data_IF_217507881459
#
_entry.id   IF_217507881459
#
_cell.length_a   1.000
_cell.length_b   1.000
_cell.length_c   1.000
_cell.angle_alpha   90.00
_cell.angle_beta   90.00
_cell.angle_gamma   90.00
#
_symmetry.space_group_name_H-M   'P 1'
#
loop_
_entity.id
_entity.type
_entity.pdbx_description
1 polymer ?
#
# COMPACT_ATOMS: atom_id res chain seq x y z
N UNK A 1 -26.56 -12.81 -17.78
CA UNK A 1 -25.54 -11.51 -17.22
C UNK A 1 -25.11 -11.17 -18.36
N UNK A 2 -24.84 -10.18 -19.04
CA UNK A 2 -24.15 -9.52 -20.24
C UNK A 2 -22.59 -9.74 -19.84
N UNK A 3 -21.85 -9.86 -20.98
CA UNK A 3 -20.51 -9.56 -20.69
C UNK A 3 -19.68 -8.04 -20.84
N UNK A 4 -19.12 -7.83 -20.59
CA UNK A 4 -18.20 -6.16 -20.62
C UNK A 4 -17.97 -6.03 -22.26
N UNK A 5 -17.83 -4.66 -22.38
CA UNK A 5 -17.02 -4.75 -23.84
C UNK A 5 -16.12 -5.53 -23.96
N UNK A 6 -15.95 -6.25 -25.41
CA UNK A 6 -14.71 -6.53 -25.26
C UNK A 6 -13.49 -5.96 -25.86
N UNK A 7 -13.59 -4.63 -25.77
CA UNK A 7 -12.37 -3.41 -25.53
C UNK A 7 -11.99 -3.64 -24.04
N UNK A 8 -12.49 -4.00 -22.82
CA UNK A 8 -12.39 -3.91 -21.89
C UNK A 8 -11.02 -4.21 -21.32
N UNK A 9 -9.88 -3.71 -20.90
CA UNK A 9 -8.54 -3.85 -20.31
C UNK A 9 -8.31 -4.06 -18.84
N UNK A 10 -7.76 -4.84 -18.55
CA UNK A 10 -7.87 -4.90 -16.99
C UNK A 10 -6.70 -3.48 -16.42
N UNK A 11 -7.16 -2.89 -14.88
CA UNK A 11 -6.40 -2.12 -14.79
C UNK A 11 -4.77 -2.00 -14.71
N UNK A 12 -4.06 -1.24 -15.22
CA UNK A 12 -2.98 -1.23 -15.19
C UNK A 12 -2.09 -0.95 -13.27
N UNK A 13 -0.81 -1.77 -13.29
CA UNK A 13 -0.10 -1.39 -12.36
C UNK A 13 0.28 -0.40 -11.71
N UNK A 14 -0.38 0.52 -10.65
CA UNK A 14 0.42 2.04 -10.18
C UNK A 14 1.47 1.74 -8.96
N UNK A 15 2.53 2.42 -9.61
CA UNK A 15 3.62 2.06 -8.58
C UNK A 15 3.55 3.44 -7.55
N UNK A 16 4.29 3.24 -6.65
CA UNK A 16 4.36 4.26 -5.68
C UNK A 16 4.98 5.53 -5.98
N UNK A 17 6.15 5.62 -6.99
CA UNK A 17 6.87 6.42 -7.15
C UNK A 17 6.08 7.05 -8.25
N UNK A 18 5.32 6.66 -9.08
CA UNK A 18 4.67 7.48 -10.34
C UNK A 18 3.37 8.81 -9.67
N UNK A 19 3.31 8.67 -8.57
CA UNK A 19 2.54 9.61 -7.51
C UNK A 19 3.36 10.84 -7.10
N UNK A 20 4.19 10.35 -6.55
CA UNK A 20 5.02 11.96 -6.52
C UNK A 20 5.06 12.63 -7.00
N UNK A 21 5.74 12.45 -8.40
CA UNK A 21 5.96 13.33 -9.32
C UNK A 21 4.39 13.65 -10.14
N UNK A 22 3.32 13.16 -9.75
CA UNK A 22 2.21 13.54 -10.62
C UNK A 22 1.45 14.88 -8.76
N UNK A 23 1.51 13.89 -7.54
CA UNK A 23 1.21 14.71 -6.51
C UNK A 23 1.87 15.76 -6.14
N UNK A 24 3.54 16.26 -7.02
CA UNK A 24 4.46 17.48 -7.27
C UNK A 24 3.21 18.73 -8.04
N UNK A 25 2.88 18.07 -9.24
CA UNK A 25 2.05 19.24 -10.30
C UNK A 25 0.65 19.17 -10.13
N UNK A 26 0.08 18.58 -9.06
CA UNK A 26 -1.49 18.61 -9.04
C UNK A 26 -1.73 19.89 -7.95
N UNK A 27 -0.71 20.52 -7.03
CA UNK A 27 -0.91 21.17 -6.02
C UNK A 27 -1.49 22.94 -6.17
N UNK A 28 -1.80 22.85 -7.77
CA UNK A 28 -1.88 24.27 -8.26
C UNK A 28 -3.59 24.26 -8.99
N UNK A 29 -4.18 22.94 -9.03
CA UNK A 29 -5.93 23.68 -9.70
C UNK A 29 -7.13 22.65 -8.66
N UNK A 30 -6.69 22.15 -7.81
CA UNK A 30 -8.49 21.74 -7.25
C UNK A 30 -9.12 22.11 -5.92
N UNK A 31 -9.79 23.36 -6.10
CA UNK A 31 -10.76 23.92 -5.03
C UNK A 31 -11.31 22.54 -4.43
N UNK A 32 -11.36 22.64 -2.92
CA UNK A 32 -11.69 20.67 -2.13
C UNK A 32 -12.85 21.71 -2.33
N UNK A 33 -13.92 21.01 -2.97
CA UNK A 33 -15.33 21.13 -2.22
C UNK A 33 -15.28 19.63 -1.15
N UNK A 34 -15.79 19.72 -0.27
CA UNK A 34 -15.81 18.53 0.65
C UNK A 34 -16.63 17.20 0.56
N UNK A 35 -17.57 17.75 -0.45
CA UNK A 35 -18.65 17.03 -1.10
C UNK A 35 -18.10 16.38 -2.90
N UNK A 36 -16.93 16.43 -3.22
CA UNK A 36 -17.05 15.82 -4.76
C UNK A 36 -16.82 14.14 -4.94
N UNK A 37 -17.74 13.67 -5.17
CA UNK A 37 -18.03 12.31 -5.69
C UNK A 37 -17.49 12.41 -6.74
N UNK A 38 -16.96 12.36 -7.05
CA UNK A 38 -15.43 12.13 -8.74
C UNK A 38 -14.67 11.16 -7.91
N UNK A 39 -15.43 9.69 -7.93
CA UNK A 39 -14.57 8.60 -8.42
C UNK A 39 -13.77 8.62 -9.63
N UNK A 40 -12.38 9.22 -9.47
CA UNK A 40 -11.49 9.24 -10.82
C UNK A 40 -11.40 7.96 -11.34
N UNK A 41 -12.50 7.76 -12.44
CA UNK A 41 -12.43 6.34 -12.80
C UNK A 41 -11.05 5.76 -13.40
N UNK A 42 -10.45 4.93 -12.61
CA UNK A 42 -9.47 4.56 -12.82
C UNK A 42 -9.87 3.29 -14.41
N UNK A 43 -9.16 3.61 -15.40
CA UNK A 43 -9.35 2.53 -16.69
C UNK A 43 -9.59 1.40 -16.34
N UNK A 44 -10.50 0.79 -16.83
CA UNK A 44 -11.25 -0.44 -16.56
C UNK A 44 -11.40 -1.50 -15.66
N UNK A 45 -11.84 -0.19 -14.93
CA UNK A 45 -12.63 -0.27 -13.28
C UNK A 45 -14.40 -0.82 -13.55
N UNK A 46 -15.06 -1.01 -13.62
CA UNK A 46 -16.75 -1.23 -13.34
C UNK A 46 -17.28 0.26 -12.19
N UNK A 47 -18.47 0.60 -12.71
CA UNK A 47 -18.69 1.61 -11.36
C UNK A 47 -19.06 0.78 -10.20
N UNK A 48 -19.77 -0.71 -9.97
CA UNK A 48 -20.05 -1.51 -9.38
C UNK A 48 -19.12 -1.84 -8.50
N UNK A 49 -17.34 -2.11 -8.96
CA UNK A 49 -16.32 -2.32 -8.14
C UNK A 49 -15.56 -0.85 -8.17
N UNK A 50 -16.18 0.16 -8.04
CA UNK A 50 -15.87 1.41 -7.63
C UNK A 50 -15.43 1.71 -5.75
N UNK A 51 -14.45 2.70 -5.80
CA UNK A 51 -14.34 2.11 -4.21
C UNK A 51 -15.15 2.31 -3.52
N UNK A 52 -15.64 3.46 -3.65
CA UNK A 52 -17.09 3.98 -2.64
C UNK A 52 -18.07 2.43 -2.62
N UNK A 53 -17.97 2.35 -3.58
CA UNK A 53 -18.90 0.75 -3.40
C UNK A 53 -18.14 -0.15 -2.21
N UNK A 54 -16.73 -0.69 -2.43
CA UNK A 54 -16.49 -1.58 -1.81
C UNK A 54 -16.62 -1.03 -0.61
N UNK A 55 -16.01 0.27 -0.16
CA UNK A 55 -15.89 0.63 1.38
C UNK A 55 -17.56 0.85 1.93
N UNK A 56 -18.31 1.29 1.38
CA UNK A 56 -19.72 1.21 2.04
C UNK A 56 -20.13 -0.34 2.14
N UNK A 57 -19.62 -1.26 1.81
CA UNK A 57 -20.25 -2.49 1.68
C UNK A 57 -20.80 -2.71 0.78
N UNK A 58 -20.93 -2.53 -0.27
CA UNK A 58 -21.64 -3.16 -0.84
C UNK A 58 -21.51 -4.23 -2.47
N UNK A 59 -20.55 -5.08 -2.20
CA UNK A 59 -19.38 -5.47 -2.77
C UNK A 59 -19.76 -6.76 -2.04
N UNK A 60 -19.44 -8.00 -2.99
CA UNK A 60 -19.29 -9.18 -2.10
C UNK A 60 -18.05 -9.98 -1.85
N UNK A 61 -17.58 -11.08 -1.82
CA UNK A 61 -16.14 -11.73 -1.88
C UNK A 61 -15.61 -12.04 -3.29
N UNK A 62 -14.74 -11.50 -3.81
CA UNK A 62 -13.59 -11.54 -3.32
C UNK A 62 -13.07 -9.67 -2.83
N UNK A 63 -14.57 -8.71 -3.36
CA UNK A 63 -13.90 -7.67 -2.86
C UNK A 63 -14.83 -6.92 -2.26
N UNK A 64 -15.04 -7.39 -1.00
CA UNK A 64 -15.54 -6.75 -0.14
C UNK A 64 -14.64 -5.46 0.83
N UNK A 65 -14.92 -5.27 1.33
CA UNK A 65 -13.87 -4.11 2.62
C UNK A 65 -13.30 -4.83 3.15
N UNK A 66 -13.35 -5.96 4.13
CA UNK A 66 -12.54 -6.84 4.40
C UNK A 66 -10.99 -7.78 3.56
N UNK A 67 -11.66 -7.93 2.57
CA UNK A 67 -10.84 -8.38 1.19
C UNK A 67 -9.91 -7.30 0.86
N UNK A 68 -10.50 -6.08 0.66
CA UNK A 68 -9.57 -5.23 0.41
C UNK A 68 -8.50 -4.65 1.84
N UNK A 69 -8.45 -4.66 3.42
CA UNK A 69 -7.57 -4.60 3.74
C UNK A 69 -6.37 -5.66 4.19
N UNK A 70 -7.28 -7.09 3.83
CA UNK A 70 -6.34 -8.36 3.46
C UNK A 70 -5.07 -8.13 2.58
N UNK A 71 -5.85 -7.17 1.92
CA UNK A 71 -5.01 -6.80 0.46
C UNK A 71 -3.60 -5.96 1.15
N UNK A 72 -4.67 -5.18 1.83
CA UNK A 72 -3.31 -3.95 2.19
C UNK A 72 -2.79 -4.55 3.12
N UNK A 73 -3.01 -5.28 3.93
CA UNK A 73 -1.82 -6.00 4.86
C UNK A 73 -0.88 -6.86 4.38
N UNK A 74 -1.57 -7.79 3.99
CA UNK A 74 -0.65 -9.11 3.36
C UNK A 74 0.43 -9.07 1.60
N UNK A 75 -0.67 -7.72 1.32
CA UNK A 75 0.13 -7.76 -0.15
C UNK A 75 0.66 -6.11 -0.69
N UNK A 76 -0.39 -5.35 -0.40
CA UNK A 76 0.73 -3.63 -0.87
C UNK A 76 1.55 -2.99 0.71
N UNK A 77 1.13 -3.71 2.13
CA UNK A 77 1.93 -3.29 3.34
C UNK A 77 1.62 -1.60 3.49
N UNK A 78 0.29 -1.51 3.31
CA UNK A 78 -0.47 0.08 3.20
C UNK A 78 -1.63 0.13 4.25
N UNK A 79 -2.14 -0.81 4.84
CA UNK A 79 -3.30 -0.77 5.78
C UNK A 79 -3.54 0.26 6.61
N UNK A 80 -2.25 1.16 7.02
CA UNK A 80 -2.38 2.35 8.10
C UNK A 80 -3.46 3.54 7.25
N UNK A 81 -3.51 3.39 5.93
CA UNK A 81 -3.58 4.15 4.91
C UNK A 81 -5.34 4.27 5.23
N UNK A 82 -6.38 2.89 5.28
CA UNK A 82 -7.59 2.56 5.40
C UNK A 82 -7.85 3.04 6.89
N UNK A 83 -7.05 2.18 8.10
CA UNK A 83 -7.57 2.63 8.94
C UNK A 83 -7.53 3.88 9.51
N UNK A 84 -6.40 4.90 9.17
CA UNK A 84 -6.74 6.13 9.20
C UNK A 84 -8.22 6.92 8.59
N UNK A 85 -8.07 6.59 7.16
CA UNK A 85 -9.38 6.51 6.44
C UNK A 85 -10.55 6.51 7.08
N UNK A 86 -10.82 5.64 7.43
CA UNK A 86 -11.51 4.91 7.67
C UNK A 86 -12.09 5.71 9.74
N UNK A 87 -10.58 5.82 10.20
CA UNK A 87 -11.15 6.59 11.59
C UNK A 87 -11.69 7.88 11.87
N UNK A 88 -10.70 8.93 10.08
CA UNK A 88 -11.21 9.88 10.41
C UNK A 88 -12.72 10.20 9.84
N UNK A 89 -13.14 9.63 9.16
CA UNK A 89 -14.52 9.87 8.78
C UNK A 89 -15.36 9.41 9.78
N UNK A 90 -15.22 8.50 10.46
CA UNK A 90 -15.91 8.40 11.96
C UNK A 90 -15.62 9.69 12.79
N UNK A 91 -14.82 10.16 13.31
CA UNK A 91 -14.33 10.89 14.01
C UNK A 91 -14.63 12.58 13.79
N UNK A 92 -14.64 12.64 12.51
CA UNK A 92 -15.71 13.91 11.56
C UNK A 92 -16.91 13.78 12.19
N UNK A 93 -17.44 12.85 11.83
CA UNK A 93 -19.00 12.42 12.30
C UNK A 93 -19.14 12.79 13.61
N UNK A 94 -18.44 11.74 14.35
CA UNK A 94 -18.72 11.88 16.18
C UNK A 94 -18.47 13.25 16.56
N UNK A 95 -17.10 14.26 16.02
CA UNK A 95 -17.04 15.74 16.02
C UNK A 95 -18.60 16.76 15.46
N UNK A 96 -19.05 16.74 14.50
CA UNK A 96 -19.94 17.30 14.42
C UNK A 96 -20.97 16.87 14.98
N UNK A 97 -22.08 15.76 15.40
CA UNK A 97 -22.43 15.16 16.28
C UNK A 97 -22.33 15.54 17.54
N UNK A 98 -21.33 16.07 18.14
CA UNK A 98 -21.19 15.95 19.70
C UNK A 98 -21.46 18.03 19.63
N UNK A 99 -22.12 17.88 20.82
CA UNK A 99 -23.05 19.07 21.60
C UNK A 99 -22.58 19.83 22.46
N UNK A 100 -21.29 19.27 23.35
CA UNK A 100 -20.50 20.01 24.34
C UNK A 100 -19.90 21.09 24.44
N UNK A 101 -20.06 21.70 25.40
CA UNK A 101 -19.92 23.41 25.15
C UNK A 101 -18.36 23.89 24.81
N UNK A 102 -17.44 22.97 25.52
CA UNK A 102 -15.96 22.94 24.31
C UNK A 102 -15.78 22.58 22.96
N UNK A 103 -16.96 22.20 22.31
CA UNK A 103 -16.33 22.48 20.69
C UNK A 103 -16.20 23.80 20.04
N UNK A 104 -16.65 25.10 21.03
CA UNK A 104 -16.11 26.31 20.61
C UNK A 104 -14.32 26.70 20.39
N UNK A 105 -13.78 25.47 21.58
CA UNK A 105 -12.58 25.55 21.75
C UNK A 105 -11.63 25.02 20.70
N UNK A 106 -12.10 24.48 20.04
CA UNK A 106 -11.06 24.01 18.53
C UNK A 106 -11.85 24.37 17.06
N UNK A 107 -11.54 25.53 16.63
CA UNK A 107 -11.86 26.14 15.83
C UNK A 107 -11.36 25.73 14.49
N UNK A 108 -12.07 25.95 13.24
CA UNK A 108 -11.72 25.24 12.20
C UNK A 108 -10.10 25.96 12.07
N UNK A 109 -9.36 24.87 11.41
CA UNK A 109 -8.18 25.23 10.87
C UNK A 109 -8.63 25.51 8.89
N UNK A 110 -8.03 26.64 8.99
CA UNK A 110 -8.17 27.26 7.63
C UNK A 110 -7.29 27.05 6.87
N UNK A 111 -7.02 27.02 5.30
CA UNK A 111 -6.02 26.93 4.33
C UNK A 111 -5.20 28.15 4.72
N UNK A 112 -5.52 29.15 4.42
CA UNK A 112 -5.35 30.80 5.19
C UNK A 112 -3.98 30.36 6.24
N UNK A 113 -4.40 29.65 7.62
CA UNK A 113 -3.46 29.36 8.59
C UNK A 113 -2.32 28.26 8.01
N UNK A 114 -3.05 27.36 7.41
CA UNK A 114 -2.22 26.21 7.16
C UNK A 114 -0.81 26.88 6.42
N UNK A 115 -0.90 27.93 5.27
CA UNK A 115 -0.10 28.42 4.52
C UNK A 115 0.98 29.33 5.10
N UNK A 116 0.09 29.98 5.88
CA UNK A 116 0.70 31.09 6.91
C UNK A 116 2.18 30.31 7.79
N UNK A 117 1.78 29.11 8.12
CA UNK A 117 2.22 28.14 9.18
C UNK A 117 3.69 27.69 8.08
N UNK A 118 3.33 27.03 6.78
CA UNK A 118 4.52 26.89 5.73
C UNK A 118 5.24 27.50 5.31
N UNK A 119 5.20 28.89 5.51
CA UNK A 119 5.87 30.19 5.21
C UNK A 119 6.39 30.37 6.19
N UNK A 120 6.08 30.69 7.58
CA UNK A 120 6.91 30.69 8.53
C UNK A 120 7.84 29.85 8.65
N UNK A 121 7.72 28.26 8.61
CA UNK A 121 8.66 27.24 8.63
C UNK A 121 9.59 27.37 7.73
N UNK A 122 9.15 27.51 6.35
CA UNK A 122 10.09 27.48 5.21
C UNK A 122 11.05 29.08 5.76
N UNK A 123 11.08 30.25 5.65
CA UNK A 123 11.27 31.38 6.19
C UNK A 123 12.53 31.21 7.16
N UNK A 124 12.05 29.96 8.49
CA UNK A 124 13.14 30.12 9.14
C UNK A 124 13.80 29.12 8.75
N UNK A 125 13.28 27.87 8.16
CA UNK A 125 14.69 27.27 7.48
C UNK A 125 15.63 27.73 6.46
N UNK A 126 15.22 28.20 5.49
CA UNK A 126 16.24 29.31 5.45
C UNK A 126 16.55 30.11 5.52
N UNK A 127 16.42 30.72 6.90
CA UNK A 127 17.36 31.63 7.22
C UNK A 127 18.57 30.90 8.62
N UNK A 128 17.66 29.45 8.93
CA UNK A 128 18.69 28.59 9.40
C UNK A 128 19.99 28.16 8.20
N UNK A 129 19.53 27.92 6.94
CA UNK A 129 20.71 27.17 6.11
C UNK A 129 21.50 28.73 6.02
N UNK A 130 21.15 29.72 6.16
CA UNK A 130 21.82 31.35 5.50
C UNK A 130 22.96 31.30 6.70
N UNK A 131 22.17 30.87 8.29
CA UNK A 131 23.46 31.01 9.57
C UNK A 131 24.46 30.49 8.91
N UNK A 132 23.98 28.61 9.06
CA UNK A 132 25.00 27.48 8.55
C UNK A 132 25.65 27.81 7.28
N UNK A 133 26.15 28.68 7.37
CA UNK A 133 27.22 28.88 5.68
C UNK A 133 28.01 27.53 5.91
N UNK A 134 27.52 26.80 4.55
CA UNK A 134 28.28 25.61 4.39
C UNK A 134 29.63 25.64 3.69
N UNK A 135 30.89 25.40 4.72
CA UNK A 135 31.75 26.10 4.15
C UNK A 135 33.09 27.02 5.60
N UNK A 136 31.80 27.35 6.67
CA UNK A 136 32.30 28.24 7.88
C UNK A 136 33.47 27.27 8.43
N UNK A 137 33.07 25.80 8.44
CA UNK A 137 33.92 25.14 9.62
C UNK A 137 35.30 24.77 8.52
N UNK A 138 34.99 24.50 7.06
CA UNK A 138 36.34 24.28 6.23
C UNK A 138 37.15 25.42 6.52
N UNK A 139 36.98 26.50 6.75
CA UNK A 139 37.90 27.43 6.42
C UNK A 139 38.23 27.81 8.04
N UNK A 140 37.89 26.60 9.33
CA UNK A 140 38.38 27.10 10.49
C UNK A 140 39.73 27.16 10.62
N UNK A 141 40.57 27.58 11.30
CA UNK A 141 42.08 27.57 10.97
C UNK A 141 42.86 27.51 10.14
N UNK A 142 41.67 28.39 8.88
CA UNK A 142 42.69 28.63 7.86
C UNK A 142 42.80 29.86 7.68
N UNK A 143 43.79 31.10 7.02
CA UNK A 143 44.27 32.32 6.88
C UNK A 143 42.95 33.24 6.34
N UNK A 144 41.86 32.79 5.90
CA UNK A 144 41.00 33.25 5.41
C UNK A 144 39.49 33.40 6.24
N UNK A 145 40.08 32.92 7.60
CA UNK A 145 38.56 33.18 8.97
C UNK A 145 38.70 34.27 9.14
N UNK A 146 39.58 35.67 9.14
CA UNK A 146 39.31 36.65 8.99
C UNK A 146 38.69 37.79 7.97
N UNK A 147 37.11 37.58 7.99
CA UNK A 147 36.44 38.62 7.66
C UNK A 147 35.37 39.43 7.51
N UNK A 148 34.32 38.37 8.61
CA UNK A 148 33.05 38.39 8.83
C UNK A 148 33.18 39.14 10.48
N UNK A 149 32.78 40.05 10.46
CA UNK A 149 31.95 40.99 11.81
C UNK A 149 33.32 41.19 12.76
N UNK A 150 33.21 42.23 12.96
CA UNK A 150 33.52 43.06 14.08
C UNK A 150 32.18 43.64 15.40
N UNK A 151 32.12 42.98 15.89
CA UNK A 151 31.13 44.08 16.75
C UNK A 151 31.97 44.30 17.64
N UNK A 152 31.53 46.21 18.06
CA UNK A 152 32.11 46.48 19.29
C UNK A 152 33.00 46.44 20.03
N UNK A 153 34.25 46.87 21.24
CA UNK A 153 34.57 46.26 22.49
C UNK A 153 34.10 46.65 23.43
N UNK A 154 33.38 46.19 24.01
CA UNK A 154 33.01 46.07 25.58
C UNK A 154 32.60 44.60 25.95
N UNK A 155 33.34 44.29 27.19
CA UNK A 155 33.21 43.27 27.55
C UNK A 155 33.18 41.60 26.92
N UNK A 156 34.70 41.43 26.86
CA UNK A 156 34.91 39.97 26.96
C UNK A 156 35.72 39.50 28.16
N UNK A 157 35.32 38.70 28.95
CA UNK A 157 35.94 37.87 29.85
C UNK A 157 34.95 36.79 29.99
N UNK A 158 35.33 35.88 30.29
CA UNK A 158 34.99 34.30 30.86
C UNK A 158 34.46 33.60 29.76
N UNK A 159 35.99 32.46 29.68
CA UNK A 159 35.26 30.95 29.42
C UNK A 159 36.67 30.54 28.35
N UNK A 160 37.21 30.29 28.09
CA UNK A 160 37.93 29.09 27.30
C UNK A 160 38.88 28.18 28.10
N UNK A 161 38.33 27.14 28.69
CA UNK A 161 39.27 26.16 29.09
C UNK A 161 39.08 24.65 28.32
N UNK A 162 39.93 24.31 27.98
CA UNK A 162 40.64 23.12 27.48
C UNK A 162 40.01 21.73 27.61
N UNK A 163 39.50 20.67 26.23
CA UNK A 163 39.42 19.44 26.68
C UNK A 163 41.02 18.75 26.24
N UNK A 164 41.11 18.08 26.68
CA UNK A 164 42.40 17.42 26.54
C UNK A 164 41.95 16.36 26.34
N UNK A 165 43.16 15.48 24.90
CA UNK A 165 42.78 14.29 24.49
C UNK A 165 43.16 13.16 24.85
N UNK A 166 43.63 12.51 25.69
CA UNK A 166 44.11 11.29 26.54
C UNK A 166 43.45 11.07 27.59
N UNK A 167 42.90 9.95 27.46
CA UNK A 167 42.69 9.06 28.53
C UNK A 167 41.62 7.82 28.29
N UNK A 168 42.19 6.36 28.57
CA UNK A 168 41.52 5.58 28.25
C UNK A 168 42.38 4.28 29.13
N UNK A 169 42.23 3.17 29.84
CA UNK A 169 42.38 2.99 30.76
C UNK A 169 43.31 1.87 31.17
N UNK A 170 43.59 1.31 32.66
CA UNK A 170 43.08 -0.16 32.52
C UNK A 170 42.43 -0.33 34.58
N UNK A 171 41.54 -1.72 34.23
CA UNK A 171 40.89 -2.08 35.47
C UNK A 171 42.10 -2.78 36.23
N UNK A 172 41.49 -2.52 37.85
CA UNK A 172 41.64 -3.91 38.51
C UNK A 172 40.40 -3.58 39.72
N UNK A 173 39.94 -4.70 40.49
CA UNK A 173 39.14 -5.14 41.78
C UNK A 173 39.24 -5.12 42.95
N UNK A 174 38.19 -4.96 43.97
CA UNK A 174 38.16 -5.16 44.75
C UNK A 174 37.01 -4.72 45.63
N UNK A 175 35.67 -4.99 46.44
CA UNK A 175 35.07 -4.72 47.73
C UNK A 175 33.42 -5.02 47.00
N UNK A 176 33.89 -6.47 47.91
CA UNK A 176 32.31 -6.91 48.02
C UNK A 176 31.56 -6.40 48.79
N UNK A 177 29.97 -6.16 48.02
CA UNK A 177 28.86 -5.65 49.03
C UNK A 177 27.32 -6.72 48.57
N UNK A 178 27.16 -8.12 49.47
CA UNK A 178 25.99 -7.80 49.24
C UNK A 178 24.71 -7.38 49.18
N UNK A 179 23.62 -7.28 48.33
CA UNK A 179 22.64 -6.95 48.71
C UNK A 179 21.31 -7.25 47.30
N UNK A 180 20.90 -8.45 47.09
CA UNK A 180 19.95 -8.70 46.78
C UNK A 180 18.75 -8.27 46.01
N UNK A 181 19.33 -8.38 44.83
CA UNK A 181 18.37 -8.65 43.36
C UNK A 181 16.75 -8.86 43.83
N UNK A 182 16.20 -7.85 44.20
CA UNK A 182 15.01 -7.93 43.83
C UNK A 182 14.08 -7.49 42.71
N UNK A 183 13.90 -8.39 41.89
CA UNK A 183 13.35 -7.94 40.59
C UNK A 183 11.76 -7.88 40.56
N UNK A 184 11.83 -5.82 40.88
CA UNK A 184 10.51 -5.62 41.03
C UNK A 184 9.77 -5.62 39.99
N UNK A 185 8.45 -6.10 40.12
CA UNK A 185 7.86 -6.25 38.27
C UNK A 185 7.81 -5.23 38.22
N UNK A 186 7.97 -4.72 36.87
CA UNK A 186 7.40 -3.18 36.21
C UNK A 186 5.56 -3.09 36.01
N UNK A 187 5.17 -2.14 37.05
CA UNK A 187 4.02 -1.75 36.74
C UNK A 187 4.11 -1.34 35.31
N UNK A 188 2.94 -1.84 34.73
CA UNK A 188 2.05 -1.17 33.84
C UNK A 188 2.00 0.23 33.34
N UNK A 189 2.88 0.32 33.20
CA UNK A 189 3.28 2.73 32.32
C UNK A 189 2.17 2.76 32.21
N UNK A 190 1.00 3.41 32.63
CA UNK A 190 -0.40 3.61 31.77
C UNK A 190 -0.03 4.10 30.42
N UNK A 191 -0.92 3.56 29.41
CA UNK A 191 -0.29 3.71 27.77
C UNK A 191 -0.87 5.27 27.97
N UNK A 192 -1.85 5.64 28.14
CA UNK A 192 -2.04 6.90 28.42
C UNK A 192 -1.28 8.16 28.46
N UNK A 193 -0.25 7.79 29.37
CA UNK A 193 0.78 8.51 29.51
C UNK A 193 2.25 8.59 28.81
N UNK A 194 2.08 7.33 27.85
CA UNK A 194 2.82 7.03 26.85
C UNK A 194 2.84 8.00 25.48
N UNK A 195 1.49 7.77 25.11
CA UNK A 195 0.82 8.58 24.16
C UNK A 195 0.89 10.02 23.56
N UNK A 196 0.61 10.09 25.05
CA UNK A 196 0.85 11.81 25.08
C UNK A 196 2.33 12.81 25.07
N UNK A 197 3.26 11.86 25.94
CA UNK A 197 4.63 12.34 25.69
C UNK A 197 4.94 12.20 24.41
N UNK A 198 4.82 11.20 23.68
CA UNK A 198 5.28 10.74 22.34
C UNK A 198 4.22 11.91 21.21
N UNK A 199 3.34 12.42 21.27
CA UNK A 199 2.91 13.28 20.95
C UNK A 199 3.39 14.57 21.05
N UNK A 200 3.56 14.97 22.22
CA UNK A 200 4.81 16.45 22.86
C UNK A 200 5.77 16.18 22.01
N UNK A 201 6.49 14.91 22.33
CA UNK A 201 8.08 14.96 21.25
C UNK A 201 7.73 15.27 19.85
N UNK A 202 6.32 14.61 19.20
CA UNK A 202 6.60 14.83 17.80
C UNK A 202 6.06 16.87 17.45
N UNK A 203 5.10 17.05 17.95
CA UNK A 203 5.02 18.99 18.47
C UNK A 203 6.49 19.32 18.05
N UNK A 204 7.27 19.18 19.70
CA UNK A 204 8.47 19.82 19.12
C UNK A 204 9.43 19.71 18.25
N UNK A 205 9.21 18.39 17.81
CA UNK A 205 10.16 18.01 16.63
C UNK A 205 9.62 18.63 14.87
N UNK A 206 8.12 18.94 15.15
CA UNK A 206 8.31 20.01 14.00
C UNK A 206 8.06 21.64 14.39
N UNK A 207 8.64 21.95 15.37
CA UNK A 207 8.55 23.22 15.80
C UNK A 207 7.24 23.77 16.89
N UNK A 208 6.39 23.39 16.85
CA UNK A 208 5.12 23.27 17.33
C UNK A 208 5.04 23.78 18.85
N UNK A 209 4.56 24.15 19.46
CA UNK A 209 4.45 24.36 21.18
C UNK A 209 3.32 23.33 21.53
N UNK A 210 3.47 22.64 22.35
CA UNK A 210 2.77 21.64 23.27
C UNK A 210 1.51 22.00 23.16
N UNK A 211 0.40 21.59 23.10
CA UNK A 211 -1.05 21.98 23.31
C UNK A 211 -1.10 21.63 24.80
N UNK A 212 -1.37 23.22 25.41
CA UNK A 212 -1.78 23.26 26.81
C UNK A 212 -3.19 23.57 26.59
N UNK A 213 -4.12 22.18 26.17
CA UNK A 213 -5.75 22.80 25.95
C UNK A 213 -6.89 21.65 26.40
N UNK A 214 -7.65 21.67 26.56
CA UNK A 214 -8.91 21.18 27.05
C UNK A 214 -10.12 21.24 26.13
N UNK A 215 -9.66 21.25 24.92
CA UNK A 215 -10.56 20.88 23.70
C UNK A 215 -11.13 19.69 23.79
N UNK A 216 -12.04 18.95 23.15
CA UNK A 216 -12.69 17.80 23.05
C UNK A 216 -11.85 17.15 22.17
N UNK A 217 -12.14 16.15 22.51
CA UNK A 217 -11.38 14.69 22.22
C UNK A 217 -9.47 14.46 22.11
N UNK A 218 -9.23 15.57 22.95
CA UNK A 218 -7.68 16.00 22.24
C UNK A 218 -6.55 14.47 22.76
N UNK A 219 -7.24 13.25 23.69
CA UNK A 219 -6.56 11.95 23.68
C UNK A 219 -6.13 10.94 22.81
N UNK A 220 -8.00 11.62 21.97
CA UNK A 220 -7.64 10.76 20.48
C UNK A 220 -6.71 11.06 19.40
N UNK A 221 -6.38 12.63 19.34
CA UNK A 221 -5.76 13.62 18.86
C UNK A 221 -4.02 12.77 19.07
N UNK A 222 -3.58 12.73 19.98
CA UNK A 222 -2.93 12.59 20.63
C UNK A 222 -2.12 10.86 20.35
N UNK A 223 -3.06 10.29 20.54
CA UNK A 223 -2.95 9.02 20.09
C UNK A 223 -2.95 8.75 18.62
N UNK A 224 -3.26 9.53 17.74
CA UNK A 224 -3.03 9.50 16.39
C UNK A 224 -1.99 9.64 16.29
N UNK A 225 -1.23 11.02 16.92
CA UNK A 225 -0.03 11.67 16.29
C UNK A 225 0.57 10.43 16.42
N UNK A 226 0.58 10.11 17.64
CA UNK A 226 1.65 8.88 18.09
C UNK A 226 1.46 7.59 17.41
N UNK A 227 0.64 7.59 16.43
CA UNK A 227 0.75 6.06 15.90
C UNK A 227 0.37 6.44 14.42
N UNK A 228 -0.19 7.29 13.91
CA UNK A 228 0.01 7.69 12.31
C UNK A 228 1.04 8.87 11.91
N UNK A 229 1.34 9.77 12.61
CA UNK A 229 1.98 11.16 11.93
C UNK A 229 3.44 11.05 12.63
N UNK A 230 3.78 11.00 13.46
CA UNK A 230 5.14 10.96 14.74
C UNK A 230 6.06 10.09 13.25
N UNK A 231 7.43 10.29 13.07
CA UNK A 231 8.44 9.28 12.60
C UNK A 231 8.85 9.00 13.44
N UNK A 232 8.64 7.41 12.68
CA UNK A 232 9.19 6.40 13.43
C UNK A 232 7.83 5.75 13.88
N UNK A 233 6.71 5.66 14.01
CA UNK A 233 5.30 5.55 14.49
C UNK A 233 4.94 4.49 14.07
N UNK A 234 4.00 3.22 14.89
CA UNK A 234 3.92 1.98 14.23
C UNK A 234 3.43 2.07 12.87
N UNK A 235 2.48 2.82 12.93
CA UNK A 235 1.54 2.64 11.22
C UNK A 235 1.67 4.30 11.00
N UNK A 236 3.18 4.37 10.57
CA UNK A 236 3.50 6.14 10.24
C UNK A 236 2.31 5.72 8.83
N UNK A 237 2.12 6.86 8.13
CA UNK A 237 1.36 7.46 6.93
C UNK A 237 2.93 8.01 6.02
N UNK A 238 2.74 7.35 4.79
CA UNK A 238 3.36 8.16 3.82
C UNK A 238 2.64 9.18 2.97
N UNK A 239 3.17 10.15 4.06
CA UNK A 239 2.92 11.47 3.78
C UNK A 239 4.10 12.15 3.87
N UNK A 240 4.33 13.98 2.74
CA UNK A 240 5.22 13.78 3.09
C UNK A 240 6.17 15.32 4.06
N UNK A 241 7.21 14.71 4.47
CA UNK A 241 7.22 16.34 5.38
C UNK A 241 7.04 17.23 5.72
N UNK A 242 6.61 18.18 4.48
CA UNK A 242 5.82 19.18 4.25
C UNK A 242 4.35 19.04 5.17
N UNK A 243 3.84 17.88 4.50
CA UNK A 243 2.41 17.84 4.98
C UNK A 243 2.52 17.15 6.41
N UNK A 244 3.32 16.43 6.82
CA UNK A 244 3.53 15.84 7.90
C UNK A 244 3.76 17.51 9.13
N UNK A 245 4.38 18.48 8.86
CA UNK A 245 4.57 19.41 9.80
C UNK A 245 3.38 20.39 10.13
N UNK A 246 2.71 20.35 8.44
CA UNK A 246 1.08 21.07 8.66
C UNK A 246 0.73 20.46 9.70
N UNK A 247 0.37 19.28 9.27
CA UNK A 247 -0.43 18.89 10.31
C UNK A 247 -0.12 18.62 11.76
N UNK A 248 1.04 18.43 11.94
CA UNK A 248 1.21 18.91 13.85
C UNK A 248 1.13 20.00 14.16
N UNK A 249 1.59 21.45 13.47
CA UNK A 249 0.95 22.80 13.62
C UNK A 249 -0.19 22.73 13.72
N UNK A 250 -1.23 22.47 12.63
CA UNK A 250 -2.77 22.23 12.93
C UNK A 250 -3.19 21.88 14.03
N UNK A 251 -3.00 20.26 14.40
CA UNK A 251 -3.33 19.85 15.53
C UNK A 251 -3.01 20.35 16.97
N UNK A 252 -1.76 20.82 16.67
CA UNK A 252 -1.23 21.70 17.82
C UNK A 252 -1.78 22.75 18.62
N UNK A 253 -3.16 23.15 17.55
CA UNK A 253 -3.51 23.99 17.71
C UNK A 253 -5.27 23.87 18.11
N UNK A 254 -5.34 23.36 17.44
CA UNK A 254 -6.66 22.70 17.22
C UNK A 254 -7.10 20.90 17.10
N UNK A 255 -8.83 20.60 18.02
CA UNK A 255 -8.80 19.00 17.87
C UNK A 255 -9.50 18.94 16.28
N UNK A 256 -10.23 20.30 15.44
CA UNK A 256 -11.27 20.28 14.49
C UNK A 256 -10.56 19.16 13.58
N UNK A 257 -11.40 18.41 13.02
CA UNK A 257 -10.90 17.52 11.95
C UNK A 257 -10.08 18.56 10.54
N UNK A 258 -10.38 19.33 10.36
CA UNK A 258 -9.67 19.81 9.38
C UNK A 258 -8.34 20.63 9.55
N UNK A 259 -7.74 20.04 10.22
CA UNK A 259 -6.51 20.03 10.69
C UNK A 259 -5.99 19.11 10.22
N UNK A 260 -6.10 17.97 9.73
CA UNK A 260 -6.09 16.76 8.56
C UNK A 260 -6.54 17.10 7.14
N UNK A 261 -7.01 17.94 6.80
CA UNK A 261 -7.42 18.30 5.41
C UNK A 261 -6.21 17.57 4.32
N UNK A 262 -4.90 17.86 4.67
CA UNK A 262 -4.27 17.43 3.66
C UNK A 262 -3.64 16.29 3.83
N UNK A 263 -3.45 15.90 4.90
CA UNK A 263 -3.28 14.59 5.41
C UNK A 263 -4.43 13.67 4.63
N UNK A 264 -5.23 13.96 4.95
CA UNK A 264 -6.76 13.11 4.51
C UNK A 264 -6.88 13.13 2.90
N UNK A 265 -6.30 13.84 2.46
CA UNK A 265 -6.07 14.39 0.50
C UNK A 265 -5.14 13.00 0.58
N UNK A 266 -4.10 12.92 0.64
CA UNK A 266 -2.94 12.28 0.70
C UNK A 266 -3.42 10.64 0.58
N UNK A 267 -3.94 10.86 2.01
CA UNK A 267 -4.39 8.99 2.22
C UNK A 267 -5.19 8.49 1.29
N UNK A 268 -6.61 9.35 0.79
CA UNK A 268 -7.74 8.90 0.15
C UNK A 268 -7.21 9.22 -1.86
N UNK A 269 -6.19 9.81 -2.14
CA UNK A 269 -5.80 9.85 -3.46
C UNK A 269 -5.02 8.43 -3.63
N UNK A 270 -4.16 8.01 -2.59
CA UNK A 270 -3.22 6.65 -2.74
C UNK A 270 -4.05 5.67 -2.57
N UNK A 271 -5.13 5.56 -2.00
CA UNK A 271 -6.26 4.91 -1.96
C UNK A 271 -7.01 4.63 -3.11
N UNK A 272 -7.52 5.38 -3.50
CA UNK A 272 -8.27 5.56 -4.92
C UNK A 272 -7.79 5.15 -6.37
N UNK A 273 -6.55 6.02 -5.99
CA UNK A 273 -5.68 6.26 -7.70
C UNK A 273 -4.46 4.83 -7.68
N UNK A 274 -4.36 4.26 -6.42
CA UNK A 274 -3.08 3.47 -6.05
C UNK A 274 -3.75 2.28 -5.71
N UNK A 275 -3.87 2.15 -4.42
CA UNK A 275 -4.46 1.12 -3.80
C UNK A 275 -6.02 0.01 -4.64
N UNK A 276 -6.83 0.97 -4.27
CA UNK A 276 -8.25 0.34 -5.43
C UNK A 276 -8.08 -0.21 -6.53
N UNK A 277 -6.70 -0.11 -7.45
CA UNK A 277 -7.00 0.06 -9.18
C UNK A 277 -5.83 -1.47 -8.64
N UNK A 278 -4.71 -1.12 -7.61
CA UNK A 278 -3.81 -2.26 -7.82
C UNK A 278 -5.27 -3.57 -7.07
N UNK A 279 -5.68 -3.30 -5.88
CA UNK A 279 -6.69 -4.55 -5.52
C UNK A 279 -7.67 -4.94 -6.71
N UNK A 280 -8.20 -4.22 -7.09
CA UNK A 280 -9.17 -4.66 -8.33
C UNK A 280 -8.20 -5.94 -9.27
N UNK A 281 -7.16 -4.93 -9.69
CA UNK A 281 -6.19 -5.63 -10.93
C UNK A 281 -5.69 -7.24 -10.03
N UNK A 282 -5.87 -7.26 -8.98
CA UNK A 282 -4.81 -8.77 -8.27
C UNK A 282 -6.33 -9.78 -7.92
N UNK A 283 -7.11 -9.08 -7.61
CA UNK A 283 -8.68 -9.63 -7.17
C UNK A 283 -9.54 -10.15 -8.52
N UNK A 284 -8.95 -9.98 -9.97
CA UNK A 284 -9.14 -10.47 -10.89
C UNK A 284 -8.57 -12.34 -11.23
N UNK A 285 -7.17 -12.00 -10.51
CA UNK A 285 -6.78 -13.16 -10.86
C UNK A 285 -7.37 -14.22 -9.93
N UNK A 286 -7.35 -15.40 -10.85
CA UNK A 286 -8.18 -16.72 -10.10
C UNK A 286 -7.48 -17.88 -9.41
N UNK A 287 -6.02 -17.85 -9.87
CA UNK A 287 -5.17 -19.05 -9.31
C UNK A 287 -4.02 -17.96 -8.90
N UNK A 288 -3.25 -18.65 -7.76
CA UNK A 288 -2.47 -18.41 -6.91
C UNK A 288 -0.96 -18.74 -8.12
N UNK A 289 0.42 -18.18 -7.80
CA UNK A 289 1.21 -18.46 -8.67
C UNK A 289 1.94 -19.61 -9.14
N UNK A 290 1.55 -20.31 -8.13
CA UNK A 290 1.97 -21.86 -8.81
C UNK A 290 0.99 -22.42 -9.56
N UNK A 291 -0.38 -22.75 -9.66
CA UNK A 291 -1.26 -23.63 -10.72
C UNK A 291 -1.25 -22.34 -11.91
N UNK A 292 -0.83 -20.24 -12.00
CA UNK A 292 -0.49 -19.95 -13.18
C UNK A 292 0.71 -20.30 -13.78
N UNK A 293 1.79 -20.35 -12.97
CA UNK A 293 2.92 -21.18 -13.53
C UNK A 293 2.35 -22.68 -14.27
N UNK A 294 2.02 -23.55 -13.71
CA UNK A 294 1.46 -24.79 -14.20
C UNK A 294 0.91 -24.72 -15.56
N UNK A 295 -0.46 -23.84 -15.50
CA UNK A 295 -0.89 -23.71 -16.65
C UNK A 295 -0.58 -22.81 -17.75
N UNK A 296 0.59 -22.15 -17.59
CA UNK A 296 1.56 -21.38 -18.63
C UNK A 296 2.31 -22.30 -19.29
N UNK A 297 2.79 -23.55 -18.31
CA UNK A 297 3.95 -24.66 -19.07
C UNK A 297 3.06 -25.79 -19.75
N UNK A 298 1.45 -26.11 -19.67
CA UNK A 298 0.48 -26.58 -19.81
C UNK A 298 0.50 -26.17 -21.26
N UNK A 299 -0.09 -24.15 -21.67
CA UNK A 299 -0.07 -24.04 -22.49
C UNK A 299 0.62 -24.18 -23.41
N UNK A 300 2.33 -24.18 -22.93
CA UNK A 300 3.39 -23.78 -23.75
C UNK A 300 3.10 -25.34 -24.55
N UNK A 301 3.21 -26.34 -23.84
CA UNK A 301 3.49 -28.16 -23.85
C UNK A 301 2.63 -28.32 -25.07
N UNK A 302 1.03 -27.76 -24.85
CA UNK A 302 0.26 -28.18 -25.95
C UNK A 302 1.05 -27.65 -27.21
N UNK A 303 1.07 -26.42 -27.53
CA UNK A 303 1.78 -25.55 -28.65
C UNK A 303 2.31 -26.51 -29.01
N UNK A 304 3.74 -27.16 -28.79
CA UNK A 304 4.41 -27.59 -29.06
C UNK A 304 4.73 -29.04 -29.86
N UNK A 305 3.32 -29.63 -28.28
CA UNK A 305 2.71 -30.94 -28.96
C UNK A 305 2.42 -30.45 -30.61
N UNK A 306 1.43 -29.52 -30.57
CA UNK A 306 0.42 -29.58 -31.55
C UNK A 306 1.18 -29.35 -32.85
N UNK A 307 2.37 -28.34 -32.73
CA UNK A 307 3.52 -27.97 -33.82
C UNK A 307 4.06 -29.29 -34.16
N UNK A 308 4.41 -30.28 -33.21
CA UNK A 308 5.37 -31.35 -33.66
C UNK A 308 4.14 -32.48 -34.46
N UNK A 309 2.62 -32.30 -33.40
CA UNK A 309 2.09 -33.22 -34.60
C UNK A 309 1.88 -32.85 -36.06
N UNK A 310 1.91 -30.73 -36.14
CA UNK A 310 1.52 -30.64 -37.32
C UNK A 310 2.46 -30.94 -38.39
N UNK A 311 4.21 -30.52 -38.09
CA UNK A 311 5.02 -31.37 -38.72
C UNK A 311 5.16 -32.66 -39.27
N UNK A 312 4.95 -33.60 -38.09
CA UNK A 312 5.16 -34.92 -38.59
C UNK A 312 3.64 -35.32 -39.57
N UNK A 313 2.54 -34.41 -39.16
CA UNK A 313 1.62 -34.94 -40.39
C UNK A 313 1.66 -34.29 -42.17
N UNK A 314 2.63 -33.06 -41.62
CA UNK A 314 3.31 -32.37 -42.75
C UNK A 314 4.29 -33.60 -43.94
N UNK A 315 4.98 -33.67 -43.14
CA UNK A 315 6.15 -34.65 -43.88
C UNK A 315 5.74 -36.01 -44.05
N UNK A 316 4.54 -36.79 -43.53
CA UNK A 316 3.93 -38.11 -44.43
C UNK A 316 3.07 -38.21 -45.36
N UNK A 317 2.82 -39.15 -45.90
CA UNK A 317 2.08 -39.45 -46.97
C UNK A 317 0.69 -38.67 -46.26
N UNK A 318 0.24 -38.30 -45.50
CA UNK A 318 -1.02 -38.41 -44.82
C UNK A 318 -1.65 -37.10 -45.83
N UNK A 319 -3.23 -37.38 -46.35
CA UNK A 319 -3.86 -36.34 -46.87
C UNK A 319 -4.02 -35.25 -46.51
N UNK A 320 -3.74 -33.68 -46.79
CA UNK A 320 -3.61 -32.21 -46.57
C UNK A 320 -4.37 -32.28 -45.40
N UNK A 321 -5.95 -32.30 -45.73
CA UNK A 321 -6.74 -32.45 -44.59
C UNK A 321 -6.67 -32.70 -43.09
N UNK A 322 -5.67 -33.78 -43.08
CA UNK A 322 -5.89 -34.18 -41.55
C UNK A 322 -4.42 -33.53 -40.89
N UNK A 323 -3.94 -32.10 -41.15
CA UNK A 323 -3.28 -31.40 -40.94
C UNK A 323 -3.63 -30.03 -39.85
N UNK A 324 -5.47 -30.17 -40.40
CA UNK A 324 -6.00 -29.44 -39.80
C UNK A 324 -6.01 -29.64 -38.38
N UNK A 325 -6.21 -31.44 -38.18
CA UNK A 325 -6.41 -31.76 -36.50
C UNK A 325 -5.71 -30.96 -35.07
N UNK A 326 -4.52 -30.52 -35.78
CA UNK A 326 -3.55 -30.05 -34.49
C UNK A 326 -4.21 -28.73 -34.13
N UNK A 327 -4.74 -28.20 -35.31
CA UNK A 327 -5.37 -26.78 -34.65
C UNK A 327 -5.97 -26.86 -33.35
N UNK A 328 -7.05 -27.57 -33.42
CA UNK A 328 -7.50 -27.84 -31.67
C UNK A 328 -6.43 -27.95 -30.30
N UNK A 329 -5.40 -28.40 -30.19
CA UNK A 329 -3.94 -28.44 -29.62
C UNK A 329 -3.56 -26.71 -29.42
N UNK A 330 -3.56 -26.16 -31.37
CA UNK A 330 -3.25 -24.75 -30.85
C UNK A 330 -4.19 -23.77 -30.24
N UNK A 331 -5.37 -24.18 -30.64
CA UNK A 331 -6.33 -22.80 -29.68
C UNK A 331 -6.28 -22.96 -28.22
N UNK A 332 -6.48 -24.63 -28.01
CA UNK A 332 -6.01 -24.94 -26.64
C UNK A 332 -4.99 -24.85 -26.15
N UNK A 333 -3.93 -24.78 -26.50
CA UNK A 333 -2.25 -24.00 -25.48
C UNK A 333 -2.33 -22.68 -25.52
N UNK A 334 -3.08 -22.03 -27.24
CA UNK A 334 -2.78 -20.43 -27.32
C UNK A 334 -3.87 -19.83 -26.12
N UNK A 335 -4.59 -20.26 -25.81
CA UNK A 335 -6.36 -19.88 -25.17
C UNK A 335 -5.54 -19.74 -23.49
N UNK A 336 -5.04 -21.41 -23.09
CA UNK A 336 -4.36 -21.11 -21.90
C UNK A 336 -3.08 -20.22 -21.75
N UNK A 337 -2.59 -20.02 -22.14
CA UNK A 337 -1.01 -19.27 -22.27
C UNK A 337 -1.60 -17.90 -22.02
N UNK A 338 -2.50 -17.44 -23.11
CA UNK A 338 -3.04 -15.51 -23.13
C UNK A 338 -3.82 -15.97 -21.45
N UNK A 339 -4.71 -16.47 -20.86
CA UNK A 339 -5.65 -16.66 -20.03
C UNK A 339 -4.38 -16.70 -18.61
N UNK A 340 -3.06 -17.07 -18.99
CA UNK A 340 -2.29 -17.76 -17.83
C UNK A 340 -1.26 -16.49 -18.03
N UNK A 341 -1.02 -15.76 -18.65
CA UNK A 341 -0.07 -14.35 -19.09
C UNK A 341 -1.23 -13.12 -17.84
N UNK A 342 -2.36 -13.71 -18.45
CA UNK A 342 -3.36 -12.30 -17.52
C UNK A 342 -3.60 -12.92 -16.25
N UNK A 343 -2.86 -13.84 -15.19
CA UNK A 343 -3.18 -14.43 -14.46
C UNK A 343 -4.35 -15.49 -14.04
N UNK A 344 -4.83 -15.79 -15.49
CA UNK A 344 -6.28 -16.94 -15.41
C UNK A 344 -6.26 -18.51 -15.11
N UNK A 345 -6.25 -18.93 -14.83
CA UNK A 345 -6.45 -20.56 -14.99
C UNK A 345 -8.12 -20.91 -15.62
N UNK A 346 -7.75 -21.31 -16.87
CA UNK A 346 -9.12 -21.70 -17.64
C UNK A 346 -9.87 -22.87 -16.63
N UNK A 347 -9.73 -23.64 -16.02
CA UNK A 347 -10.58 -24.55 -15.37
C UNK A 347 -11.10 -24.11 -14.26
N UNK A 348 -10.61 -22.95 -13.33
CA UNK A 348 -10.80 -22.16 -12.37
C UNK A 348 -12.18 -21.39 -12.95
N UNK A 349 -12.05 -20.67 -14.02
CA UNK A 349 -12.50 -20.07 -14.66
C UNK A 349 -14.28 -20.92 -15.02
N UNK A 350 -13.94 -21.57 -15.50
CA UNK A 350 -15.07 -22.69 -15.73
C UNK A 350 -15.92 -22.81 -15.01
N UNK A 351 -15.19 -22.94 -13.72
CA UNK A 351 -16.73 -23.45 -12.47
C UNK A 351 -16.46 -21.86 -11.31
N UNK A 352 -16.14 -20.82 -11.92
CA UNK A 352 -16.02 -18.97 -11.93
C UNK A 352 -15.58 -19.54 -10.26
N UNK A 353 -14.11 -20.19 -9.95
CA UNK A 353 -13.97 -20.03 -8.56
C UNK A 353 -12.82 -19.59 -8.86
N UNK A 354 -12.23 -19.17 -7.56
CA UNK A 354 -10.52 -18.34 -7.31
C UNK A 354 -10.04 -19.44 -6.44
N UNK A 355 -8.75 -19.57 -6.07
CA UNK A 355 -7.85 -20.12 -5.12
C UNK A 355 -8.64 -19.50 -3.92
N UNK A 356 -8.18 -19.59 -2.93
CA UNK A 356 -8.37 -19.21 -1.49
C UNK A 356 -6.87 -18.80 -0.51
N UNK A 357 -6.81 -17.60 -0.67
CA UNK A 357 -5.73 -16.67 -0.25
C UNK A 357 -4.93 -17.72 1.18
N UNK A 358 -3.45 -17.34 1.11
CA UNK A 358 -3.11 -17.97 2.06
C UNK A 358 -2.73 -18.25 3.44
N UNK A 359 -3.78 -16.43 4.21
CA UNK A 359 -4.02 -16.33 5.44
C UNK A 359 -5.59 -16.38 5.61
N UNK A 360 -6.58 -17.53 4.41
CA UNK A 360 -7.61 -18.16 4.37
C UNK A 360 -7.74 -19.22 4.49
N UNK A 361 -6.57 -19.94 4.28
CA UNK A 361 -6.25 -21.53 3.98
C UNK A 361 -6.25 -22.13 5.80
N UNK A 362 -5.52 -21.23 6.45
CA UNK A 362 -5.54 -22.13 8.03
C UNK A 362 -6.29 -21.23 9.36
N UNK A 363 -6.94 -20.81 8.61
CA UNK A 363 -7.85 -20.21 9.54
C UNK A 363 -9.11 -20.19 10.12
N UNK A 364 -9.56 -20.72 11.30
CA UNK A 364 -10.96 -21.31 11.62
C UNK A 364 -11.79 -20.29 11.71
N UNK A 365 -13.27 -20.23 10.94
CA UNK A 365 -14.14 -19.04 11.31
C UNK A 365 -13.97 -18.13 12.26
N UNK A 366 -13.98 -18.84 13.32
CA UNK A 366 -13.52 -17.78 14.80
C UNK A 366 -12.68 -16.89 15.02
N UNK A 367 -11.27 -17.58 14.47
CA UNK A 367 -9.92 -16.72 14.58
C UNK A 367 -10.15 -15.76 13.77
N UNK A 368 -10.58 -16.56 12.07
CA UNK A 368 -10.54 -15.00 10.84
C UNK A 368 -11.79 -13.80 11.62
N UNK A 369 -12.76 -13.95 12.39
CA UNK A 369 -13.83 -12.67 13.07
C UNK A 369 -12.88 -11.81 13.91
N UNK A 370 -12.06 -12.31 14.93
CA UNK A 370 -11.12 -11.77 15.51
C UNK A 370 -10.20 -10.96 14.94
N UNK A 371 -9.42 -11.65 13.68
CA UNK A 371 -8.55 -11.09 13.10
C UNK A 371 -9.08 -10.08 12.28
N UNK A 372 -10.12 -9.63 11.46
CA UNK A 372 -10.94 -9.38 11.21
C UNK A 372 -11.62 -8.04 12.22
N UNK A 373 -11.52 -7.89 12.99
CA UNK A 373 -11.93 -6.82 13.82
C UNK A 373 -10.53 -6.38 14.30
N UNK A 374 -9.45 -6.84 14.57
CA UNK A 374 -8.11 -6.37 14.74
C UNK A 374 -7.96 -5.68 14.05
N UNK A 375 -7.94 -6.24 12.83
CA UNK A 375 -7.24 -5.48 11.54
C UNK A 375 -7.95 -3.91 11.65
N UNK A 376 -9.07 -3.82 11.48
CA UNK A 376 -9.75 -2.57 11.75
C UNK A 376 -9.89 -1.28 12.49
N UNK A 377 -9.20 -1.93 13.61
CA UNK A 377 -8.62 -1.23 14.67
C UNK A 377 -8.13 0.35 14.71
N UNK A 378 -8.42 1.37 15.21
CA UNK A 378 -7.37 2.28 14.71
C UNK A 378 -6.11 2.40 15.66
N UNK A 379 -6.30 1.96 16.33
CA UNK A 379 -5.35 2.00 17.75
C UNK A 379 -4.97 0.56 18.04
N UNK A 380 -3.56 0.20 17.42
CA UNK A 380 -3.25 -1.10 17.24
C UNK A 380 -1.72 -1.40 17.59
N UNK A 381 -1.13 -2.66 17.10
CA UNK A 381 -0.01 -2.62 17.20
C UNK A 381 0.01 -2.32 15.81
N UNK A 382 1.85 -2.38 15.04
CA UNK A 382 1.97 -2.39 13.73
C UNK A 382 0.98 -3.45 13.53
N UNK A 383 1.42 -3.17 11.57
CA UNK A 383 0.32 -4.06 10.62
C UNK A 383 1.09 -5.25 10.16
N UNK A 384 1.85 -5.59 11.18
CA UNK A 384 3.20 -6.76 10.80
C UNK A 384 2.32 -8.16 11.29
N UNK A 385 2.26 -9.07 10.05
CA UNK A 385 1.78 -10.39 9.65
C UNK A 385 3.44 -11.20 9.58
N UNK A 386 4.65 -10.88 10.00
CA UNK A 386 5.88 -12.13 9.78
C UNK A 386 5.22 -13.35 11.23
N UNK A 387 4.67 -12.57 11.67
CA UNK A 387 5.02 -13.84 13.00
C UNK A 387 3.38 -14.40 12.50
N UNK A 388 2.87 -14.51 11.65
CA UNK A 388 1.64 -15.59 11.72
C UNK A 388 1.88 -16.75 11.70
N UNK A 389 0.76 -17.58 11.75
CA UNK A 389 1.75 -19.28 11.57
C UNK A 389 1.27 -19.74 9.88
N UNK A 390 0.14 -18.96 10.10
CA UNK A 390 0.00 -19.56 8.19
C UNK A 390 1.28 -19.58 7.24
N UNK A 391 2.38 -17.97 7.16
CA UNK A 391 3.76 -17.96 6.73
C UNK A 391 4.17 -19.64 6.70
N UNK A 392 4.83 -19.99 7.92
CA UNK A 392 5.59 -20.97 7.73
C UNK A 392 5.04 -22.20 7.63
N UNK A 393 3.55 -22.68 7.48
CA UNK A 393 2.56 -23.55 7.26
C UNK A 393 2.53 -23.26 5.32
N UNK A 394 2.54 -22.22 4.57
CA UNK A 394 2.22 -22.01 3.39
C UNK A 394 3.64 -22.48 2.78
N UNK A 395 4.69 -22.10 3.81
CA UNK A 395 5.99 -21.61 2.50
C UNK A 395 6.64 -23.27 2.42
N UNK A 396 5.89 -24.08 3.73
CA UNK A 396 6.49 -25.25 3.99
C UNK A 396 5.95 -26.49 2.58
N UNK A 397 4.82 -25.95 2.21
CA UNK A 397 3.91 -26.47 1.51
C UNK A 397 4.60 -26.35 -0.02
N UNK A 398 4.70 -28.32 -0.43
CA UNK A 398 5.26 -28.12 -1.36
C UNK A 398 4.08 -27.99 -3.01
N UNK A 399 5.17 -27.58 -3.89
CA UNK A 399 4.54 -26.71 -5.20
C UNK A 399 3.26 -27.61 -5.78
N UNK A 400 3.19 -28.58 -5.92
CA UNK A 400 2.12 -29.69 -6.51
C UNK A 400 0.71 -29.38 -5.65
N UNK A 401 1.13 -29.20 -4.32
CA UNK A 401 0.14 -29.25 -3.28
C UNK A 401 -0.41 -27.94 -3.13
N UNK A 402 0.21 -26.71 -4.21
CA UNK A 402 -0.26 -25.23 -3.65
C UNK A 402 -1.17 -25.26 -5.41
N UNK A 403 -0.44 -26.07 -6.34
CA UNK A 403 -1.63 -25.90 -7.92
C UNK A 403 -2.56 -26.30 -7.16
N UNK A 404 -2.86 -27.22 -6.62
CA UNK A 404 -4.54 -27.96 -6.16
C UNK A 404 -4.82 -27.36 -4.62
N UNK A 405 -4.51 -25.81 -3.98
CA UNK A 405 -5.06 -25.38 -2.99
C UNK A 405 -6.40 -25.07 -3.08
N UNK A 406 -7.36 -25.13 -2.38
CA UNK A 406 -8.55 -25.04 -1.54
C UNK A 406 -9.08 -23.65 -2.64
N UNK A 407 -10.26 -24.06 -3.16
CA UNK A 407 -10.99 -23.45 -4.38
C UNK A 407 -12.24 -23.08 -3.72
N UNK A 408 -12.25 -21.51 -3.64
CA UNK A 408 -14.19 -21.13 -3.55
C UNK A 408 -14.97 -20.33 -4.50
N UNK A 409 -15.98 -20.05 -4.81
CA UNK A 409 -16.70 -19.34 -5.29
C UNK A 409 -16.78 -18.65 -5.41
N UNK A 410 -16.55 -17.54 -6.30
CA UNK A 410 -16.03 -16.00 -6.58
C UNK A 410 -17.36 -15.41 -6.67
N UNK A 411 -18.35 -15.04 -5.13
CA UNK A 411 -19.61 -14.47 -5.10
C UNK A 411 -19.59 -13.25 -5.96
N UNK A 412 -18.78 -12.42 -5.84
CA UNK A 412 -18.81 -11.09 -6.87
C UNK A 412 -19.47 -11.16 -8.24
N UNK A 413 -20.46 -10.47 -8.97
CA UNK A 413 -21.25 -11.19 -9.90
C UNK A 413 -20.26 -10.15 -11.19
N UNK A 414 -19.64 -8.95 -10.80
CA UNK A 414 -19.01 -7.89 -11.64
C UNK A 414 -17.35 -8.80 -12.30
N UNK A 415 -17.24 -9.25 -11.02
CA UNK A 415 -15.30 -10.33 -11.10
C UNK A 415 -15.92 -10.92 -11.99
N UNK A 416 -17.02 -11.94 -12.18
CA UNK A 416 -17.32 -12.94 -13.06
C UNK A 416 -16.75 -12.33 -14.48
N UNK A 417 -18.29 -11.33 -14.56
CA UNK A 417 -18.61 -10.72 -15.53
C UNK A 417 -16.69 -10.21 -16.43
N UNK A 418 -16.22 -9.49 -15.56
CA UNK A 418 -14.62 -9.78 -16.52
C UNK A 418 -13.72 -10.47 -16.67
N UNK A 419 -14.16 -11.85 -15.84
CA UNK A 419 -13.58 -13.03 -15.75
C UNK A 419 -13.94 -13.82 -17.11
N UNK A 420 -15.16 -13.33 -17.24
CA UNK A 420 -15.13 -13.94 -18.53
C UNK A 420 -15.26 -13.20 -19.91
N UNK A 421 -15.10 -11.85 -19.61
CA UNK A 421 -14.49 -11.14 -20.79
C UNK A 421 -13.17 -11.12 -21.37
N UNK A 422 -12.55 -11.44 -20.07
CA UNK A 422 -10.66 -11.89 -20.78
C UNK A 422 -10.63 -13.12 -21.04
N UNK A 423 -11.60 -13.98 -21.18
CA UNK A 423 -12.02 -15.48 -21.21
C UNK A 423 -12.18 -15.63 -23.07
N UNK A 424 -13.09 -14.88 -22.92
CA UNK A 424 -13.51 -14.58 -24.50
C UNK A 424 -12.32 -14.03 -24.98
N UNK A 425 -11.99 -12.98 -24.76
CA UNK A 425 -10.55 -12.34 -25.50
C UNK A 425 -9.54 -13.44 -25.96
N UNK A 426 -9.28 -14.12 -24.74
CA UNK A 426 -8.03 -15.09 -25.07
C UNK A 426 -8.34 -16.12 -25.84
N UNK A 427 -9.96 -16.64 -25.61
CA UNK A 427 -10.36 -17.09 -26.97
C UNK A 427 -11.03 -16.74 -28.51
N UNK A 428 -10.81 -15.55 -28.61
CA UNK A 428 -10.51 -14.99 -30.04
C UNK A 428 -9.14 -14.64 -30.53
N UNK A 429 -8.31 -14.36 -29.72
CA UNK A 429 -6.65 -14.44 -29.88
C UNK A 429 -6.33 -15.85 -30.30
N UNK A 430 -6.50 -17.19 -29.31
CA UNK A 430 -6.30 -18.23 -29.96
C UNK A 430 -6.70 -18.93 -31.31
N UNK A 431 -7.38 -18.17 -31.34
CA UNK A 431 -8.70 -18.96 -33.04
C UNK A 431 -7.56 -17.84 -33.78
N UNK A 432 -7.84 -16.94 -34.18
CA UNK A 432 -6.92 -16.53 -34.70
C UNK A 432 -5.68 -16.76 -34.79
N UNK A 433 -5.22 -17.15 -33.87
CA UNK A 433 -2.91 -16.80 -34.23
C UNK A 433 -3.21 -18.51 -34.37
N UNK A 434 -3.91 -19.35 -33.83
CA UNK A 434 -4.22 -20.65 -34.30
C UNK A 434 -4.40 -21.25 -35.76
N UNK A 435 -5.62 -20.74 -36.05
CA UNK A 435 -6.10 -20.13 -37.67
C UNK A 435 -5.13 -19.78 -38.26
N UNK A 436 -4.36 -18.97 -38.28
CA UNK A 436 -2.86 -18.56 -39.40
C UNK A 436 -1.88 -19.54 -39.29
N UNK A 437 -1.78 -20.26 -38.15
CA UNK A 437 -0.44 -21.17 -37.80
C UNK A 437 -1.14 -22.54 -39.00
N UNK A 438 -2.53 -23.22 -38.42
CA UNK A 438 -2.85 -24.16 -39.14
C UNK A 438 -3.02 -24.11 -40.76
N UNK A 439 -3.20 -22.72 -41.35
CA UNK A 439 -3.97 -22.64 -42.28
C UNK A 439 -2.04 -22.68 -43.27
N UNK A 440 -1.14 -22.13 -42.26
CA UNK A 440 0.97 -22.27 -43.21
C UNK A 440 0.78 -23.79 -43.29
N UNK A 441 0.32 -24.51 -42.10
CA UNK A 441 0.37 -26.08 -42.42
C UNK A 441 -0.12 -27.18 -43.26
N UNK A 442 -1.45 -26.39 -43.83
CA UNK A 442 -2.21 -26.86 -45.09
C UNK A 442 -1.97 -26.49 -45.76
N UNK A 443 -1.32 -25.16 -46.26
CA UNK A 443 -0.40 -24.82 -47.55
C UNK A 443 0.41 -25.56 -47.84
N UNK A 444 1.46 -25.27 -46.75
CA UNK A 444 2.80 -26.54 -47.15
C UNK A 444 2.81 -27.29 -47.89
N UNK A 445 3.47 -28.02 -49.15
CA UNK A 445 3.43 -29.17 -49.76
C UNK A 445 3.99 -30.76 -48.97
N UNK A 446 3.16 -31.36 -49.15
CA UNK A 446 3.82 -33.13 -48.38
C UNK A 446 5.32 -33.28 -48.92
N UNK A 447 5.74 -33.49 -47.65
CA UNK A 447 7.43 -34.02 -47.60
C UNK A 447 6.95 -35.05 -48.25
N UNK A 448 6.25 -36.57 -47.97
CA UNK A 448 6.08 -37.84 -48.37
C UNK A 448 6.87 -38.49 -48.06
N UNK A 449 7.79 -38.31 -46.85
CA UNK A 449 8.74 -39.01 -46.48
C UNK A 449 8.63 -40.46 -45.93
N UNK A 450 7.67 -40.68 -45.49
CA UNK A 450 7.12 -41.95 -44.77
C UNK A 450 5.66 -41.91 -44.50
#
# INVERSE_FOLDING_TARGET
>A
MGLLSLTYRRPQFVEDASLQDSASSIGDRTDGSVHSGYSARSAGIPDSLAFDKIINGGTCPPCTVRDFMNYLIYVEHSAENLQFYLWLKDYSKRFDEAQTADIALAPVWTQEMEDEVLARVQKEKATRMRQEEPGAEIFRGTDFEKKMKKPDPVLAAVKSGNSNPFNTPPRTADGNDHDNESVAPSQPVSTQGTYKSLASEAFASAGAKAPFTIQPFREEIDRIVATYISEGAPRQLNISGRERIAALHGLAYTTHPSALRQVFKAVDFSLRHQAHPNFIRWSICNGNPARVFFARFLGIFLIVGSFVAALLLTLSSVPRGYRAIPAIGFVLGISTLIAAWKGMCVVLHGMHHRHVRPWELFVDEESEKERTKDSFESFGSSNSYEDEPWIVKYQKRNVVRKVFDREVWIQEPVLRQIQDTIFVQSMIGAVLLGGVVTAIFVAVPGGNFF
#
